data_IF_319567500435
#
_entry.id   IF_319567500435
#
_cell.length_a   1.000
_cell.length_b   1.000
_cell.length_c   1.000
_cell.angle_alpha   90.00
_cell.angle_beta   90.00
_cell.angle_gamma   90.00
#
_symmetry.space_group_name_H-M   'P 1'
#
loop_
_entity.id
_entity.type
_entity.pdbx_description
1 polymer ?
#
# COMPACT_ATOMS: atom_id res chain seq x y z
N UNK A 1 4.58 -13.25 -0.31
CA UNK A 1 4.79 -12.39 -0.22
C UNK A 1 4.66 -11.70 0.83
N UNK A 2 3.03 -11.56 1.23
CA UNK A 2 2.61 -10.94 2.29
C UNK A 2 2.30 -11.49 3.05
N UNK A 3 1.65 -13.02 2.93
CA UNK A 3 1.42 -13.49 4.17
C UNK A 3 2.72 -14.33 5.22
N UNK A 4 3.47 -13.83 4.77
CA UNK A 4 4.77 -15.14 5.65
C UNK A 4 5.79 -14.09 5.79
N UNK A 5 6.22 -14.32 6.81
CA UNK A 5 7.25 -13.27 7.49
C UNK A 5 8.94 -14.10 6.83
N UNK A 6 8.65 -15.02 6.87
CA UNK A 6 9.97 -15.88 5.70
C UNK A 6 10.13 -15.57 4.12
N UNK A 7 8.93 -14.83 3.90
CA UNK A 7 8.84 -14.51 2.36
C UNK A 7 9.41 -13.12 2.58
N UNK A 8 9.17 -12.40 3.60
CA UNK A 8 9.72 -10.66 3.17
C UNK A 8 10.96 -10.58 3.58
N UNK A 9 11.92 -10.86 1.76
CA UNK A 9 13.40 -10.95 1.56
C UNK A 9 13.74 -9.66 1.21
N UNK A 10 14.77 -9.65 0.96
CA UNK A 10 15.87 -8.43 0.60
C UNK A 10 15.17 -8.00 -1.32
N UNK A 11 14.76 -8.68 -2.29
CA UNK A 11 15.17 -8.72 -3.25
C UNK A 11 13.22 -8.92 -4.41
N UNK A 12 12.64 -10.09 -3.80
CA UNK A 12 11.31 -10.36 -4.16
C UNK A 12 10.32 -9.50 -3.84
N UNK A 13 10.15 -9.89 -2.29
CA UNK A 13 9.23 -8.70 -0.97
C UNK A 13 9.28 -7.71 -1.66
N UNK A 14 10.58 -6.47 -1.54
CA UNK A 14 10.53 -5.20 -1.72
C UNK A 14 10.50 -4.66 -3.50
N UNK A 15 10.36 -5.81 -4.55
CA UNK A 15 9.79 -5.33 -5.90
C UNK A 15 8.57 -5.44 -6.09
N UNK A 16 8.46 -6.71 -5.80
CA UNK A 16 6.74 -7.41 -6.12
C UNK A 16 5.52 -6.31 -5.65
N UNK A 17 5.35 -6.26 -4.28
CA UNK A 17 4.52 -5.45 -3.32
C UNK A 17 4.27 -4.35 -3.78
N UNK A 18 5.68 -3.01 -3.89
CA UNK A 18 5.37 -1.74 -4.47
C UNK A 18 4.62 -1.68 -5.91
N UNK A 19 5.30 -2.81 -6.66
CA UNK A 19 4.62 -2.77 -8.07
C UNK A 19 3.05 -2.77 -8.32
N UNK A 20 2.76 -4.65 -7.66
CA UNK A 20 1.55 -4.67 -7.38
C UNK A 20 0.81 -3.49 -6.80
N UNK A 21 1.10 -3.24 -5.71
CA UNK A 21 0.52 -2.58 -4.54
C UNK A 21 -0.17 -0.93 -5.15
N UNK A 22 0.48 -0.66 -5.88
CA UNK A 22 0.48 0.93 -6.68
C UNK A 22 -0.65 1.11 -7.22
N UNK A 23 -1.59 -0.32 -7.93
CA UNK A 23 -2.35 -0.26 -9.20
C UNK A 23 -3.86 0.69 -8.56
N UNK A 24 -3.86 0.19 -7.77
CA UNK A 24 -5.35 0.76 -7.23
C UNK A 24 -5.57 1.89 -6.48
N UNK A 25 -4.09 2.23 -5.57
CA UNK A 25 -3.59 3.55 -5.25
C UNK A 25 -4.19 4.71 -6.46
N UNK A 26 -3.40 4.33 -7.74
CA UNK A 26 -3.57 5.20 -8.68
C UNK A 26 -4.83 4.99 -9.24
N UNK A 27 -5.46 3.74 -9.36
CA UNK A 27 -6.76 4.15 -9.81
C UNK A 27 -7.90 5.22 -8.79
N UNK A 28 -7.86 4.48 -7.84
CA UNK A 28 -8.36 5.22 -6.58
C UNK A 28 -8.01 6.82 -6.50
N UNK A 29 -6.73 7.70 -6.58
CA UNK A 29 -6.53 8.74 -6.97
C UNK A 29 -6.97 9.42 -8.45
N UNK A 30 -7.16 8.19 -9.06
CA UNK A 30 -7.60 9.07 -10.11
C UNK A 30 -9.09 9.26 -9.90
N UNK A 31 -9.90 8.89 -9.58
CA UNK A 31 -11.13 8.76 -8.81
C UNK A 31 -11.42 10.12 -7.88
N UNK A 32 -10.87 9.93 -7.00
CA UNK A 32 -11.01 11.30 -5.75
C UNK A 32 -10.68 12.22 -6.32
N UNK A 33 -9.30 12.35 -7.11
CA UNK A 33 -8.75 13.64 -7.18
C UNK A 33 -9.38 14.51 -8.63
N UNK A 34 -9.70 13.48 -9.18
CA UNK A 34 -10.35 14.35 -10.88
C UNK A 34 -12.10 14.77 -10.45
N UNK A 35 -12.62 14.10 -9.81
CA UNK A 35 -14.05 14.22 -10.01
C UNK A 35 -14.20 14.93 -8.73
N UNK A 36 -13.71 15.08 -7.31
CA UNK A 36 -13.80 15.78 -6.16
C UNK A 36 -13.12 16.20 -5.41
N UNK A 37 -11.72 16.05 -5.90
CA UNK A 37 -10.50 17.07 -5.29
C UNK A 37 -10.18 16.60 -4.11
N UNK A 38 -10.13 15.56 -4.02
CA UNK A 38 -10.27 14.82 -2.43
C UNK A 38 -8.57 14.46 -2.49
N UNK A 39 -7.88 14.68 -1.72
CA UNK A 39 -6.39 14.09 -1.66
C UNK A 39 -6.54 12.98 -1.18
N UNK A 40 -7.02 12.02 -0.86
CA UNK A 40 -6.75 10.59 0.05
C UNK A 40 -7.13 9.22 -1.10
N UNK A 41 -6.86 9.52 -2.42
CA UNK A 41 -6.98 8.08 -3.23
C UNK A 41 -6.48 7.04 -2.67
N UNK A 42 -4.95 7.48 -2.74
CA UNK A 42 -3.89 6.01 -2.35
C UNK A 42 -4.08 5.83 -1.08
N UNK A 43 -4.12 6.58 -0.26
CA UNK A 43 -4.76 5.83 1.19
C UNK A 43 -6.01 5.41 1.26
N UNK A 44 -7.07 5.89 0.73
CA UNK A 44 -8.34 5.09 0.71
C UNK A 44 -8.11 3.95 0.37
N UNK A 45 -7.32 3.15 -0.75
CA UNK A 45 -6.99 1.65 -0.93
C UNK A 45 -6.07 1.38 -0.28
N UNK A 46 -4.88 2.32 0.50
CA UNK A 46 -3.96 1.15 1.21
C UNK A 46 -4.67 0.69 2.30
N UNK A 47 -5.25 1.43 2.93
CA UNK A 47 -6.33 1.68 4.37
C UNK A 47 -7.42 0.24 4.11
N UNK A 48 -7.97 0.12 3.02
CA UNK A 48 -9.16 -1.12 2.53
C UNK A 48 -8.36 -2.19 2.73
N UNK A 49 -7.18 -2.24 1.88
CA UNK A 49 -6.50 -3.51 1.94
C UNK A 49 -5.98 -3.51 3.23
N UNK A 50 -5.58 -2.90 4.05
CA UNK A 50 -4.66 -3.13 5.39
C UNK A 50 -5.78 -3.67 6.34
N UNK A 51 -6.84 -2.99 6.67
CA UNK A 51 -7.94 -3.23 7.25
C UNK A 51 -8.16 -4.84 6.99
N UNK A 52 -8.94 -5.70 5.36
CA UNK A 52 -8.99 -6.88 4.72
C UNK A 52 -8.10 -7.72 5.35
N UNK A 53 -6.79 -7.34 4.65
CA UNK A 53 -6.01 -8.15 5.51
C UNK A 53 -5.48 -8.38 7.21
N UNK A 54 -5.37 -7.50 7.48
CA UNK A 54 -5.40 -8.03 9.23
C UNK A 54 -6.92 -8.19 10.35
N UNK A 55 -8.12 -7.85 9.46
CA UNK A 55 -9.19 -8.94 10.07
C UNK A 55 -9.05 -10.18 9.73
N UNK A 56 -8.41 -10.71 8.17
CA UNK A 56 -8.40 -12.32 8.19
C UNK A 56 -6.99 -12.65 8.32
N UNK A 57 -5.84 -11.83 8.92
CA UNK A 57 -4.65 -12.24 9.70
C UNK A 57 -4.90 -12.83 11.52
N UNK A 58 -5.93 -12.21 11.64
CA UNK A 58 -6.62 -12.18 12.95
C UNK A 58 -7.45 -13.13 13.40
N UNK A 59 -8.33 -12.85 12.53
CA UNK A 59 -9.92 -14.02 12.53
C UNK A 59 -9.73 -15.14 12.31
N UNK A 60 -9.04 -15.35 10.93
CA UNK A 60 -9.11 -16.69 10.07
C UNK A 60 -7.45 -17.48 10.27
N UNK A 61 -6.12 -16.75 10.01
CA UNK A 61 -4.62 -17.57 10.09
C UNK A 61 -4.77 -17.62 11.41
N UNK A 62 -5.06 -16.73 12.51
CA UNK A 62 -4.41 -16.74 14.06
C UNK A 62 -6.21 -17.32 14.76
N UNK A 63 -6.73 -17.04 14.35
CA UNK A 63 -8.15 -17.60 15.51
C UNK A 63 -8.93 -19.01 14.79
N UNK A 64 -8.79 -19.11 13.58
CA UNK A 64 -9.12 -20.41 13.03
C UNK A 64 -8.28 -21.73 12.95
N UNK A 65 -6.53 -21.01 12.28
CA UNK A 65 -5.74 -21.73 12.24
C UNK A 65 -4.60 -21.99 12.98
N UNK A 66 -4.61 -21.39 13.82
CA UNK A 66 -3.44 -20.85 15.01
C UNK A 66 -1.94 -20.66 14.77
N UNK A 67 -2.24 -19.87 13.24
CA UNK A 67 -0.52 -19.59 13.32
C UNK A 67 -0.36 -18.24 13.88
N UNK A 68 1.04 -18.04 14.10
CA UNK A 68 1.23 -16.91 15.10
C UNK A 68 1.17 -16.06 14.28
N UNK A 69 0.51 -14.55 14.72
CA UNK A 69 0.66 -13.34 14.09
C UNK A 69 1.88 -12.72 13.84
N UNK A 70 2.89 -13.07 14.45
CA UNK A 70 4.64 -12.64 14.10
C UNK A 70 5.02 -13.28 12.54
N UNK A 71 4.39 -14.83 12.47
CA UNK A 71 4.41 -15.46 11.00
C UNK A 71 3.51 -14.54 9.82
N UNK A 72 2.44 -14.20 10.21
CA UNK A 72 1.65 -13.82 9.47
C UNK A 72 1.18 -12.26 8.90
N UNK A 73 2.07 -11.45 9.42
CA UNK A 73 1.41 -10.07 9.33
C UNK A 73 1.49 -9.60 8.02
N UNK A 74 1.28 -8.52 7.57
CA UNK A 74 0.89 -7.90 6.56
C UNK A 74 1.91 -6.86 5.88
N UNK A 75 2.40 -6.53 5.14
CA UNK A 75 3.72 -5.12 4.97
C UNK A 75 2.71 -3.79 4.94
N UNK A 76 3.45 -2.86 5.43
CA UNK A 76 2.79 -1.89 5.47
C UNK A 76 3.31 -0.65 4.64
N UNK A 77 2.20 -0.47 4.23
CA UNK A 77 1.82 0.29 3.44
C UNK A 77 1.05 1.75 2.94
N UNK A 78 0.69 2.51 4.52
CA UNK A 78 0.68 3.60 4.93
C UNK A 78 1.59 4.35 4.12
N UNK A 79 2.44 4.28 4.95
CA UNK A 79 3.58 5.68 4.72
C UNK A 79 3.69 6.02 3.06
N UNK A 80 3.96 5.29 2.38
CA UNK A 80 4.40 5.05 0.62
C UNK A 80 3.18 5.62 0.33
N UNK A 81 1.75 5.25 0.41
CA UNK A 81 0.38 5.92 0.38
C UNK A 81 -0.07 7.59 0.57
N UNK A 82 0.94 7.94 1.72
CA UNK A 82 0.67 9.36 1.85
C UNK A 82 1.50 9.79 1.44
N UNK A 83 2.96 9.29 1.07
CA UNK A 83 3.75 9.89 0.45
C UNK A 83 3.15 10.38 -0.91
N UNK A 84 2.24 9.38 -1.49
CA UNK A 84 1.80 8.90 -3.03
C UNK A 84 0.75 10.50 -3.37
N UNK A 85 -0.34 10.61 -2.16
CA UNK A 85 -1.15 11.87 -2.36
C UNK A 85 -0.51 12.64 -1.39
N UNK A 86 0.04 13.20 -1.37
CA UNK A 86 0.25 14.16 -0.84
C UNK A 86 1.50 15.07 -1.89
N UNK A 87 2.32 14.24 -2.93
CA UNK A 87 2.87 14.57 -4.13
C UNK A 87 1.28 15.20 -4.81
N UNK A 88 0.41 14.17 -4.95
CA UNK A 88 -0.55 14.77 -6.49
C UNK A 88 -1.00 16.13 -5.41
N UNK A 89 -1.25 16.04 -4.24
CA UNK A 89 -2.16 17.32 -3.69
C UNK A 89 -1.15 18.87 -3.83
N UNK A 90 0.38 18.73 -3.22
CA UNK A 90 1.06 19.64 -3.60
C UNK A 90 1.26 20.15 -5.44
N UNK A 91 1.65 19.05 -6.03
CA UNK A 91 2.05 19.23 -7.79
C UNK A 91 0.67 19.64 -8.30
N UNK A 92 -0.99 19.01 -8.23
CA UNK A 92 -1.97 19.02 -8.77
C UNK A 92 -1.95 18.58 -10.29
N UNK A 93 -0.80 17.38 -10.32
CA UNK A 93 -0.67 16.90 -11.63
C UNK A 93 -0.39 15.09 -11.47
N UNK A 94 -0.95 14.37 -11.97
CA UNK A 94 -0.83 12.88 -11.95
C UNK A 94 0.39 13.21 -12.81
N UNK A 95 0.82 13.84 -13.69
CA UNK A 95 1.92 13.48 -14.57
C UNK A 95 3.12 13.35 -13.63
N UNK A 96 3.44 14.33 -12.41
CA UNK A 96 4.30 14.75 -11.55
C UNK A 96 4.49 13.75 -10.43
N UNK A 97 2.86 12.91 -10.24
CA UNK A 97 2.69 11.86 -9.03
C UNK A 97 3.10 10.77 -9.63
N UNK A 98 3.04 10.39 -10.88
CA UNK A 98 3.61 8.76 -11.89
C UNK A 98 4.93 9.00 -11.75
N UNK A 99 5.68 10.06 -11.77
CA UNK A 99 6.96 10.13 -11.78
C UNK A 99 7.75 10.15 -10.12
N UNK A 100 7.35 11.14 -9.44
CA UNK A 100 8.39 11.77 -8.10
C UNK A 100 7.32 10.57 -7.38
N UNK A 101 6.17 11.07 -7.05
CA UNK A 101 5.07 9.94 -6.44
C UNK A 101 5.17 8.55 -6.28
N UNK A 102 5.17 7.85 -7.23
CA UNK A 102 5.69 6.14 -7.79
C UNK A 102 7.08 6.16 -7.28
N UNK A 103 8.47 6.94 -7.58
CA UNK A 103 9.29 6.72 -7.15
C UNK A 103 9.34 6.67 -5.35
N UNK A 104 8.99 7.88 -4.87
CA UNK A 104 9.07 7.83 -3.88
C UNK A 104 7.64 6.74 -2.52
N UNK A 105 6.74 5.88 -3.42
CA UNK A 105 6.25 4.96 -2.69
C UNK A 105 6.99 3.64 -2.70
N UNK A 106 7.98 3.09 -4.24
CA UNK A 106 8.98 2.04 -4.60
C UNK A 106 9.88 2.08 -3.22
N UNK A 107 10.59 3.64 -2.94
CA UNK A 107 11.29 3.55 -2.09
C UNK A 107 11.47 3.76 -0.39
N UNK A 108 9.87 3.99 -0.19
CA UNK A 108 9.55 4.16 0.97
C UNK A 108 9.13 2.45 1.33
N UNK A 109 8.94 1.47 0.37
CA UNK A 109 8.56 0.30 1.14
C UNK A 109 9.49 -0.21 2.14
N UNK A 110 10.34 -0.52 1.99
CA UNK A 110 11.47 -1.02 3.04
C UNK A 110 12.38 -0.35 3.80
N UNK A 111 12.14 0.60 4.26
CA UNK A 111 12.92 1.58 5.54
C UNK A 111 11.65 1.68 6.72
#
# INVERSE_FOLDING_TARGET
WDFWIDWKDRRMWPTVVPILGVTFCAASQAFFWVNFRLPFGAVFAALGLLIGEWINRYVNFWGWTYFPISLVFPSALIVPAIWLDVILLLSGSYVITAVVGSLGWGLLFYP
#
